data_IF_892897723679
#
_entry.id   IF_892897723679
#
_cell.length_a   1.000
_cell.length_b   1.000
_cell.length_c   1.000
_cell.angle_alpha   90.00
_cell.angle_beta   90.00
_cell.angle_gamma   90.00
#
_symmetry.space_group_name_H-M   'P 1'
#
loop_
_entity.id
_entity.type
_entity.pdbx_description
1 polymer ?
#
# COMPACT_ATOMS: atom_id res chain seq x y z
N UNK A 1 -22.05 9.21 -17.18
CA UNK A 1 -20.41 10.21 -17.15
C UNK A 1 -19.46 10.15 -16.32
N UNK A 2 -18.63 9.59 -16.30
CA UNK A 2 -17.74 8.70 -15.30
C UNK A 2 -17.19 10.41 -15.20
N UNK A 3 -16.82 11.19 -13.96
CA UNK A 3 -16.03 12.16 -13.83
C UNK A 3 -14.29 11.87 -14.37
N UNK A 4 -13.83 12.58 -14.99
CA UNK A 4 -12.58 12.42 -15.60
C UNK A 4 -11.47 12.39 -14.76
N UNK A 5 -10.52 11.62 -14.72
CA UNK A 5 -9.04 11.33 -14.21
C UNK A 5 -8.74 13.54 -13.77
N UNK A 6 -8.56 14.46 -14.36
CA UNK A 6 -9.01 16.23 -13.98
C UNK A 6 -10.03 15.90 -12.68
N UNK A 7 -10.81 16.20 -13.47
CA UNK A 7 -12.21 16.36 -11.98
C UNK A 7 -11.49 15.35 -11.06
N UNK A 8 -11.05 14.23 -10.63
CA UNK A 8 -11.02 13.78 -9.47
C UNK A 8 -9.73 13.96 -8.99
N UNK A 9 -8.91 14.52 -9.19
CA UNK A 9 -7.52 15.19 -9.21
C UNK A 9 -7.81 16.52 -8.01
N UNK A 10 -9.07 17.54 -8.82
CA UNK A 10 -9.08 18.70 -8.37
C UNK A 10 -10.03 18.48 -6.61
N UNK A 11 -11.22 17.52 -6.70
CA UNK A 11 -11.66 16.87 -5.96
C UNK A 11 -10.61 16.25 -4.62
N UNK A 12 -9.61 15.62 -5.08
CA UNK A 12 -8.43 15.21 -3.95
C UNK A 12 -7.75 16.25 -3.39
N UNK A 13 -7.43 17.28 -3.93
CA UNK A 13 -6.60 18.58 -3.71
C UNK A 13 -7.62 19.13 -2.86
N UNK A 14 -9.36 19.26 -2.93
CA UNK A 14 -9.72 19.97 -1.56
C UNK A 14 -10.30 19.40 -0.56
N UNK A 15 -10.07 18.26 -0.93
CA UNK A 15 -10.09 16.98 0.61
C UNK A 15 -8.88 16.75 0.88
N UNK A 16 -7.47 17.21 0.43
CA UNK A 16 -6.17 17.44 0.83
C UNK A 16 -6.05 18.62 1.99
N UNK A 17 -6.84 19.59 1.25
CA UNK A 17 -6.55 20.99 2.11
C UNK A 17 -7.58 20.56 2.88
N UNK A 18 -8.60 20.10 3.21
CA UNK A 18 -9.83 20.46 4.15
C UNK A 18 -9.12 19.47 5.59
N UNK A 19 -8.50 18.20 5.49
CA UNK A 19 -8.14 17.82 6.21
C UNK A 19 -6.78 17.43 6.51
N UNK A 20 -5.93 18.07 5.60
CA UNK A 20 -5.03 17.88 5.86
C UNK A 20 -3.67 17.01 5.43
N UNK A 21 -2.54 17.05 5.01
CA UNK A 21 -1.58 15.70 5.02
C UNK A 21 -0.99 14.99 5.98
N UNK A 22 -1.25 15.70 7.04
CA UNK A 22 -0.68 14.68 7.92
C UNK A 22 -1.94 13.89 8.93
N UNK A 23 -3.42 13.95 8.52
CA UNK A 23 -4.15 13.27 9.41
C UNK A 23 -4.36 12.24 8.50
N UNK A 24 -4.47 12.46 6.49
CA UNK A 24 -4.67 11.39 5.58
C UNK A 24 -3.26 10.64 6.04
N UNK A 25 -2.43 11.26 6.07
CA UNK A 25 -1.15 9.78 6.10
C UNK A 25 -0.96 9.46 7.40
N UNK A 26 -1.64 9.70 8.55
CA UNK A 26 -1.67 9.46 9.69
C UNK A 26 -2.95 7.83 9.32
N UNK A 27 -4.00 8.26 9.48
CA UNK A 27 -4.94 7.19 8.54
C UNK A 27 -4.71 5.79 7.55
N UNK A 28 -4.08 6.60 6.66
CA UNK A 28 -3.77 5.83 5.42
C UNK A 28 -2.32 4.54 6.00
N UNK A 29 -1.69 5.49 7.00
CA UNK A 29 -0.28 4.44 7.47
C UNK A 29 -1.02 3.17 8.52
N UNK A 30 -1.82 3.33 9.10
CA UNK A 30 -2.49 2.93 10.09
C UNK A 30 -3.38 1.62 9.10
N UNK A 31 -4.36 2.24 8.07
CA UNK A 31 -4.95 1.48 7.37
C UNK A 31 -4.11 0.05 6.76
N UNK A 32 -2.89 1.08 6.00
CA UNK A 32 -1.98 0.37 4.93
C UNK A 32 -1.35 -0.86 5.96
N UNK A 33 -1.15 -0.40 6.52
CA UNK A 33 -0.45 -1.75 7.87
C UNK A 33 -1.39 -2.97 7.73
N UNK A 34 -2.33 -2.68 8.35
CA UNK A 34 -3.34 -3.94 8.08
C UNK A 34 -3.77 -4.49 7.40
N UNK A 35 -4.31 -3.72 6.05
CA UNK A 35 -4.28 -4.35 5.17
C UNK A 35 -3.12 -5.22 4.37
N UNK A 36 -2.00 -4.70 4.55
CA UNK A 36 -0.33 -5.23 4.24
C UNK A 36 -0.37 -6.94 5.09
N UNK A 37 -0.44 -6.51 6.17
CA UNK A 37 -0.56 -7.62 7.37
C UNK A 37 -1.85 -8.62 6.76
N UNK A 38 -3.35 -8.14 6.67
CA UNK A 38 -4.23 -8.94 5.79
C UNK A 38 -3.53 -9.76 4.71
N UNK A 39 -3.04 -9.14 4.05
CA UNK A 39 -2.63 -9.54 2.61
C UNK A 39 -1.40 -10.60 2.33
N UNK A 40 -0.47 -10.34 3.25
CA UNK A 40 0.18 -11.16 4.03
C UNK A 40 -0.20 -12.65 4.35
N UNK A 41 -1.24 -12.37 5.63
CA UNK A 41 -2.00 -13.64 6.15
C UNK A 41 -2.89 -14.58 5.36
N UNK A 42 -3.64 -13.46 4.17
CA UNK A 42 -4.04 -14.50 3.25
C UNK A 42 -3.23 -15.31 2.11
N UNK A 43 -1.87 -14.52 1.99
CA UNK A 43 -1.27 -15.52 1.03
C UNK A 43 -0.33 -16.57 2.17
N UNK A 44 0.45 -16.00 2.80
CA UNK A 44 0.11 -17.47 3.85
C UNK A 44 -0.60 -18.57 3.63
N UNK A 45 -1.39 -17.95 4.27
CA UNK A 45 -2.60 -19.19 4.42
C UNK A 45 -3.11 -19.89 2.99
N UNK A 46 -2.69 -19.28 1.97
CA UNK A 46 -3.15 -19.79 0.64
C UNK A 46 -2.17 -20.15 -0.22
N UNK A 47 -1.03 -19.95 0.25
CA UNK A 47 0.16 -20.52 -0.60
C UNK A 47 1.68 -21.11 0.85
N UNK A 48 1.34 -22.35 1.10
CA UNK A 48 2.84 -23.40 1.73
C UNK A 48 4.07 -23.24 0.67
N UNK A 49 4.14 -22.31 -0.41
CA UNK A 49 5.04 -22.88 -1.10
C UNK A 49 5.54 -20.66 -1.23
N UNK A 50 6.35 -20.61 -1.01
CA UNK A 50 6.93 -19.03 -1.61
C UNK A 50 8.39 -19.00 -0.67
N UNK A 51 9.30 -19.46 0.31
CA UNK A 51 10.78 -18.59 0.54
C UNK A 51 10.84 -18.16 -0.46
N UNK A 52 11.00 -17.45 -1.38
CA UNK A 52 12.20 -17.15 -2.27
C UNK A 52 13.49 -17.00 -1.34
N UNK A 53 14.60 -18.32 -1.56
CA UNK A 53 15.38 -17.79 -1.62
C UNK A 53 15.93 -16.66 -1.67
N UNK A 54 16.46 -15.64 -0.89
CA UNK A 54 17.47 -14.31 -1.32
C UNK A 54 18.66 -15.12 -1.69
N UNK A 55 19.32 -15.72 -2.67
CA UNK A 55 20.57 -15.88 -3.39
C UNK A 55 21.41 -14.66 -3.30
N UNK A 56 22.10 -14.60 -2.26
CA UNK A 56 23.36 -13.76 -1.84
C UNK A 56 24.24 -14.59 -1.31
N UNK A 57 24.61 -15.81 -2.54
CA UNK A 57 26.00 -16.39 -2.17
C UNK A 57 26.88 -16.63 -3.73
N UNK A 58 27.08 -15.30 -3.76
CA UNK A 58 27.80 -14.64 -4.45
C UNK A 58 29.36 -13.34 -4.47
N UNK A 59 29.77 -13.84 -4.88
CA UNK A 59 31.44 -13.06 -4.37
C UNK A 59 31.78 -13.03 -2.82
N UNK A 60 31.93 -14.15 -2.54
CA UNK A 60 33.13 -14.80 -1.27
C UNK A 60 33.67 -16.32 -1.32
N UNK A 61 33.88 -16.26 -2.73
CA UNK A 61 35.18 -17.48 -2.92
C UNK A 61 36.58 -17.31 -4.20
#
# INVERSE_FOLDING_TARGET
>A
MKPGLPELLVILVIVLVVFGAGRIRRVFGELGGGIAEFRKGLREGSSDEQKLPEDNEVIRK
#
